data_IF_284135196315
#
_entry.id   IF_284135196315
#
_cell.length_a   1.000
_cell.length_b   1.000
_cell.length_c   1.000
_cell.angle_alpha   90.00
_cell.angle_beta   90.00
_cell.angle_gamma   90.00
#
_symmetry.space_group_name_H-M   'P 1'
#
loop_
_entity.id
_entity.type
_entity.pdbx_description
1 polymer ?
#
# COMPACT_ATOMS: atom_id res chain seq x y z
N UNK A 1 -68.22 -1.39 21.21
CA UNK A 1 -66.88 -0.93 20.80
C UNK A 1 -67.28 0.26 20.06
N UNK A 2 -67.24 1.43 19.96
CA UNK A 2 -67.54 2.48 18.98
C UNK A 2 -66.20 2.20 18.07
N UNK A 3 -66.23 2.03 16.71
CA UNK A 3 -65.39 1.88 15.76
C UNK A 3 -64.78 3.39 15.56
N UNK A 4 -65.55 4.57 15.90
CA UNK A 4 -65.21 5.64 15.72
C UNK A 4 -63.95 5.90 16.35
N UNK A 5 -63.92 5.60 18.11
CA UNK A 5 -62.92 5.24 19.02
C UNK A 5 -61.65 4.52 18.76
N UNK A 6 -62.15 3.53 18.32
CA UNK A 6 -61.05 2.36 17.51
C UNK A 6 -60.08 2.99 16.82
N UNK A 7 -60.58 3.77 15.37
CA UNK A 7 -59.98 4.87 14.43
C UNK A 7 -59.26 6.17 15.47
N UNK A 8 -59.53 7.00 16.30
CA UNK A 8 -58.95 7.89 17.01
C UNK A 8 -57.74 7.21 17.67
N UNK A 9 -57.46 6.10 18.29
CA UNK A 9 -56.62 5.45 19.10
C UNK A 9 -55.51 5.08 18.30
N UNK A 10 -56.01 4.27 17.21
CA UNK A 10 -54.97 4.00 16.32
C UNK A 10 -54.43 5.05 15.41
N UNK A 11 -54.74 6.34 15.18
CA UNK A 11 -54.26 7.27 14.79
C UNK A 11 -53.01 7.51 15.74
N UNK A 12 -53.48 8.12 17.34
CA UNK A 12 -52.82 8.86 18.08
C UNK A 12 -51.61 7.52 17.82
N UNK A 13 -51.60 6.64 18.24
CA UNK A 13 -50.71 5.53 18.08
C UNK A 13 -49.71 5.41 17.09
N UNK A 14 -50.38 5.78 15.91
CA UNK A 14 -49.20 5.64 14.78
C UNK A 14 -48.76 7.13 14.57
N UNK A 15 -49.08 8.17 14.92
CA UNK A 15 -48.42 9.62 15.50
C UNK A 15 -47.67 9.64 16.15
N UNK A 16 -47.66 8.94 17.94
CA UNK A 16 -46.27 8.69 18.58
C UNK A 16 -45.68 8.07 17.85
N UNK A 17 -45.90 6.68 17.43
CA UNK A 17 -44.56 5.88 16.95
C UNK A 17 -43.83 6.39 15.70
N UNK A 18 -44.66 7.84 14.65
CA UNK A 18 -44.17 8.49 13.66
C UNK A 18 -43.10 9.52 14.33
N UNK A 19 -43.69 9.91 15.31
CA UNK A 19 -42.69 11.32 15.81
C UNK A 19 -41.29 10.75 16.67
N UNK A 20 -41.88 9.15 17.30
CA UNK A 20 -40.24 9.02 17.82
C UNK A 20 -39.36 8.23 17.12
N UNK A 21 -39.81 8.04 15.93
CA UNK A 21 -39.20 7.27 14.55
C UNK A 21 -37.71 8.61 13.91
N UNK A 22 -38.98 9.90 13.91
CA UNK A 22 -38.44 11.30 13.07
C UNK A 22 -37.73 11.76 14.04
N UNK A 23 -37.43 11.45 15.86
CA UNK A 23 -36.43 12.21 16.51
C UNK A 23 -35.50 11.12 16.97
N UNK A 24 -35.41 10.35 16.40
CA UNK A 24 -34.17 9.08 16.47
C UNK A 24 -32.63 9.75 15.61
N UNK A 25 -32.56 11.11 15.72
CA UNK A 25 -31.53 11.88 15.28
C UNK A 25 -29.99 10.79 15.57
N UNK A 26 -29.72 9.63 15.06
CA UNK A 26 -28.66 9.40 15.33
C UNK A 26 -27.58 10.42 15.71
N UNK A 27 -26.71 10.19 16.87
CA UNK A 27 -25.70 11.15 16.86
C UNK A 27 -24.55 11.31 15.78
N UNK A 28 -24.27 12.69 15.00
CA UNK A 28 -23.86 13.02 14.18
C UNK A 28 -22.19 11.89 15.03
N UNK A 29 -21.54 11.35 13.85
CA UNK A 29 -20.39 10.57 14.96
C UNK A 29 -19.42 11.87 14.92
N UNK A 30 -18.68 11.64 16.23
CA UNK A 30 -17.98 12.82 17.02
C UNK A 30 -16.66 13.21 15.71
N UNK A 31 -16.41 13.97 15.41
CA UNK A 31 -15.13 14.50 14.85
C UNK A 31 -14.61 13.62 14.86
N UNK A 32 -13.91 12.97 14.57
CA UNK A 32 -12.12 12.52 14.23
C UNK A 32 -11.30 12.93 14.94
N UNK A 33 -10.78 13.06 15.93
CA UNK A 33 -9.36 13.50 16.27
C UNK A 33 -8.68 13.81 15.37
N UNK A 34 -8.45 15.52 14.84
CA UNK A 34 -7.13 15.43 13.47
C UNK A 34 -5.92 15.17 14.29
N UNK A 35 -5.29 14.61 13.64
CA UNK A 35 -4.19 13.94 14.62
C UNK A 35 -3.18 14.70 14.57
N UNK A 36 -2.53 15.13 16.02
CA UNK A 36 -1.65 16.47 16.39
C UNK A 36 -0.52 16.14 15.86
N UNK A 37 0.49 16.92 14.72
CA UNK A 37 1.33 15.82 14.06
C UNK A 37 2.53 16.12 15.03
N UNK A 38 2.75 14.98 15.92
CA UNK A 38 3.92 14.77 16.81
C UNK A 38 4.40 13.45 16.12
N UNK A 39 4.55 13.74 14.92
CA UNK A 39 5.31 12.92 13.86
C UNK A 39 7.07 12.83 14.00
N UNK A 40 7.28 11.95 13.44
CA UNK A 40 9.27 11.74 13.83
C UNK A 40 9.40 12.86 12.64
N UNK A 41 10.24 13.70 12.33
CA UNK A 41 11.13 14.18 11.93
C UNK A 41 12.08 13.63 11.11
N UNK A 42 12.23 13.82 9.38
CA UNK A 42 13.25 13.46 9.11
C UNK A 42 13.37 14.92 7.78
N UNK A 43 14.76 15.07 7.98
CA UNK A 43 15.26 16.11 7.51
C UNK A 43 16.16 15.71 6.36
N UNK A 44 16.03 15.96 5.29
CA UNK A 44 16.64 16.16 3.98
C UNK A 44 17.49 17.07 3.16
N UNK A 45 18.30 17.02 2.20
CA UNK A 45 18.68 18.09 1.51
C UNK A 45 18.73 17.55 -0.05
N UNK A 46 19.57 18.58 -0.85
CA UNK A 46 19.39 18.55 -2.55
C UNK A 46 20.05 17.07 -2.67
N UNK A 47 19.44 16.49 -3.53
CA UNK A 47 20.29 15.00 -4.10
C UNK A 47 19.73 14.03 -3.49
N UNK A 48 18.73 13.96 -2.06
CA UNK A 48 18.83 12.97 -1.39
C UNK A 48 16.75 12.75 -1.79
N UNK A 49 16.78 11.93 -1.59
CA UNK A 49 14.73 11.31 -1.27
C UNK A 49 14.39 11.00 -0.05
N UNK A 50 12.68 11.68 0.28
CA UNK A 50 12.09 11.03 0.70
C UNK A 50 10.98 10.55 0.10
N UNK A 51 10.29 8.99 0.63
CA UNK A 51 9.37 8.51 0.06
C UNK A 51 9.95 7.89 -1.50
N UNK A 52 8.89 8.68 -2.36
CA UNK A 52 9.00 8.72 -3.64
C UNK A 52 9.43 10.43 -4.07
N UNK A 53 10.27 11.28 -3.48
CA UNK A 53 10.00 12.08 -3.99
C UNK A 53 11.91 12.53 -4.14
N UNK A 54 12.53 12.83 -4.98
CA UNK A 54 13.64 13.05 -5.33
C UNK A 54 14.02 14.77 -5.06
N UNK A 55 15.05 15.53 -4.31
CA UNK A 55 14.50 16.79 -3.92
C UNK A 55 15.80 17.16 -4.72
N UNK A 56 15.89 18.09 -5.85
CA UNK A 56 16.64 18.24 -7.00
C UNK A 56 17.44 19.70 -6.51
N UNK A 57 16.07 20.20 -6.23
CA UNK A 57 16.32 21.81 -5.89
C UNK A 57 15.59 22.66 -4.49
N UNK A 58 15.90 23.43 -3.71
CA UNK A 58 16.00 23.98 -2.17
C UNK A 58 15.36 25.65 -2.94
N UNK A 59 14.82 26.36 -2.89
CA UNK A 59 14.62 27.50 -2.64
C UNK A 59 13.80 28.53 -1.63
N UNK A 60 13.91 29.33 -1.03
CA UNK A 60 13.20 30.10 0.17
C UNK A 60 11.88 29.42 0.15
N UNK A 61 10.58 29.17 -0.71
CA UNK A 61 8.90 29.05 -0.50
C UNK A 61 8.92 28.05 -0.90
N UNK A 62 9.78 27.22 -1.40
CA UNK A 62 9.66 25.82 -2.34
C UNK A 62 10.91 25.06 -2.72
N UNK A 63 10.18 23.71 -2.85
CA UNK A 63 10.89 22.85 -2.96
C UNK A 63 11.02 21.80 -4.23
N UNK A 64 11.83 21.92 -5.81
CA UNK A 64 11.74 21.58 -6.66
C UNK A 64 12.17 19.98 -6.76
N UNK A 65 11.65 18.66 -7.12
CA UNK A 65 12.02 17.80 -6.96
C UNK A 65 11.49 16.50 -8.71
N UNK A 66 11.53 15.66 -8.26
CA UNK A 66 11.14 14.76 -9.23
C UNK A 66 10.45 13.41 -8.61
N UNK A 67 8.77 13.41 -8.87
CA UNK A 67 8.42 12.46 -8.53
C UNK A 67 8.13 11.31 -9.15
N UNK A 68 8.45 9.72 -8.34
CA UNK A 68 8.85 8.49 -8.75
C UNK A 68 7.12 7.93 -8.49
N UNK A 69 6.16 8.24 -8.71
CA UNK A 69 5.17 7.77 -7.97
C UNK A 69 4.60 6.70 -9.34
N UNK A 70 3.83 5.45 -9.24
CA UNK A 70 3.46 4.55 -10.54
C UNK A 70 2.22 4.65 -10.59
N UNK A 71 1.36 6.32 -10.59
CA UNK A 71 -0.23 6.62 -11.26
C UNK A 71 0.25 6.70 -12.80
N UNK A 72 -0.88 6.82 -13.43
CA UNK A 72 -1.19 4.95 -13.99
C UNK A 72 0.12 5.21 -15.11
N UNK A 73 0.75 5.28 -15.41
CA UNK A 73 1.77 5.32 -16.76
C UNK A 73 3.37 5.49 -16.25
N UNK A 74 4.50 4.14 -15.83
CA UNK A 74 5.50 4.45 -15.20
C UNK A 74 6.37 5.92 -16.24
N UNK A 75 6.83 6.54 -15.24
CA UNK A 75 7.76 8.07 -16.28
C UNK A 75 9.13 7.67 -15.92
N UNK A 76 9.74 7.23 -17.09
CA UNK A 76 11.35 6.94 -16.49
C UNK A 76 12.38 7.59 -16.15
N UNK A 77 11.72 9.04 -16.04
CA UNK A 77 12.74 10.29 -15.92
C UNK A 77 11.80 11.18 -14.56
N UNK A 78 10.93 10.42 -13.56
CA UNK A 78 10.30 10.93 -13.04
C UNK A 78 9.67 11.61 -13.48
N UNK A 79 8.43 12.95 -12.58
CA UNK A 79 7.49 13.48 -12.71
C UNK A 79 7.91 14.76 -12.52
N UNK A 80 8.74 16.14 -13.08
CA UNK A 80 8.50 17.40 -12.24
C UNK A 80 7.38 17.72 -11.25
N UNK A 81 7.79 17.92 -9.90
CA UNK A 81 6.78 18.76 -8.80
C UNK A 81 6.95 19.75 -8.37
N UNK A 82 6.61 20.58 -7.72
CA UNK A 82 7.19 21.45 -6.54
C UNK A 82 6.27 21.67 -5.44
N UNK A 83 7.00 21.00 -4.35
CA UNK A 83 6.55 20.95 -3.11
C UNK A 83 6.28 22.45 -2.56
N UNK A 84 5.59 23.08 -1.22
CA UNK A 84 5.53 24.11 -0.46
C UNK A 84 4.82 23.63 1.02
N UNK A 85 5.43 24.40 1.88
CA UNK A 85 5.00 24.22 3.54
C UNK A 85 3.30 23.57 3.26
N UNK A 86 3.69 22.43 4.13
CA UNK A 86 1.79 22.00 4.17
C UNK A 86 1.93 21.05 3.35
N UNK A 87 2.50 20.69 2.12
CA UNK A 87 2.35 19.88 1.18
C UNK A 87 2.41 18.17 1.60
N UNK A 88 1.62 17.57 0.71
CA UNK A 88 2.17 16.02 1.39
C UNK A 88 3.34 15.63 0.54
N UNK A 89 4.30 14.53 0.30
CA UNK A 89 4.73 13.36 -0.69
C UNK A 89 3.89 12.63 -0.34
N UNK A 90 2.94 12.22 -0.45
CA UNK A 90 2.07 11.01 -0.74
C UNK A 90 2.26 10.13 0.96
N UNK A 91 1.66 8.94 0.55
CA UNK A 91 1.47 7.98 1.49
C UNK A 91 2.44 6.92 1.76
N UNK A 92 3.22 6.90 1.97
CA UNK A 92 3.79 5.38 2.54
C UNK A 92 3.41 4.34 1.88
N UNK A 93 3.56 3.09 2.06
CA UNK A 93 2.83 1.95 1.99
C UNK A 93 2.11 1.45 3.28
N UNK A 94 2.87 2.04 4.08
CA UNK A 94 2.47 1.67 5.81
C UNK A 94 1.08 2.42 6.43
N UNK A 95 1.03 3.29 5.84
CA UNK A 95 0.33 4.18 5.86
C UNK A 95 0.46 5.74 6.55
N UNK A 96 1.36 5.89 6.24
CA UNK A 96 2.25 6.94 6.67
C UNK A 96 2.72 8.16 5.33
N UNK A 97 2.14 9.12 5.48
CA UNK A 97 1.85 10.39 4.90
C UNK A 97 3.50 11.54 5.55
N UNK A 98 3.72 11.51 4.63
CA UNK A 98 4.77 12.73 5.02
C UNK A 98 4.45 13.94 4.11
N UNK A 99 4.51 14.90 5.23
CA UNK A 99 4.42 16.41 5.12
C UNK A 99 5.58 17.16 4.82
N UNK A 100 5.41 18.30 4.11
CA UNK A 100 6.62 19.16 4.58
C UNK A 100 6.58 20.27 5.35
N UNK A 101 7.20 20.32 6.12
CA UNK A 101 7.01 21.23 7.50
C UNK A 101 7.94 22.63 7.33
N UNK A 102 8.72 21.92 7.05
CA UNK A 102 9.90 23.35 7.27
C UNK A 102 11.00 23.24 5.55
N UNK A 103 11.37 24.54 5.70
CA UNK A 103 12.47 25.03 4.50
C UNK A 103 13.51 25.69 5.09
N UNK A 104 14.88 25.53 4.92
CA UNK A 104 15.50 25.83 5.75
C UNK A 104 16.63 26.23 4.55
N UNK A 105 16.29 27.34 4.05
CA UNK A 105 17.37 27.47 2.54
C UNK A 105 18.89 28.15 2.56
N UNK A 106 18.90 28.78 4.35
CA UNK A 106 20.27 28.79 4.26
C UNK A 106 21.20 27.87 4.48
N UNK A 107 20.72 26.37 4.99
CA UNK A 107 21.34 25.11 5.20
C UNK A 107 21.30 24.53 3.86
N UNK A 108 20.27 24.50 2.74
CA UNK A 108 19.14 23.71 1.81
C UNK A 108 19.25 22.34 2.35
N UNK A 109 18.50 22.61 3.45
CA UNK A 109 17.55 21.67 4.08
C UNK A 109 16.19 21.68 3.99
N UNK A 110 15.71 21.00 3.58
CA UNK A 110 13.84 20.35 4.68
C UNK A 110 13.62 19.87 4.94
N UNK A 111 12.69 19.51 5.77
CA UNK A 111 11.95 18.84 7.48
C UNK A 111 10.82 18.29 6.90
N UNK A 112 10.51 17.13 6.61
CA UNK A 112 9.37 16.21 6.68
C UNK A 112 8.76 15.82 8.10
N UNK A 113 7.58 15.76 7.93
CA UNK A 113 7.20 15.45 9.30
C UNK A 113 6.37 14.25 8.83
N UNK A 114 6.32 12.94 9.59
CA UNK A 114 5.64 11.59 9.10
C UNK A 114 4.18 11.93 10.41
N UNK A 115 3.23 11.72 9.47
CA UNK A 115 2.18 11.16 10.18
C UNK A 115 1.61 10.38 9.60
N UNK A 116 1.14 9.50 10.85
CA UNK A 116 0.36 8.17 10.78
C UNK A 116 -0.90 8.05 10.34
N UNK A 117 -1.05 7.60 9.56
CA UNK A 117 -3.44 7.67 8.90
C UNK A 117 -3.14 6.46 8.59
N UNK A 118 -5.09 6.41 8.28
CA UNK A 118 -5.44 5.22 7.37
C UNK A 118 -4.81 4.97 6.16
N UNK A 119 -4.40 3.75 6.06
CA UNK A 119 -3.25 3.15 4.14
C UNK A 119 -4.89 3.74 3.55
N UNK A 120 -4.31 4.48 2.70
CA UNK A 120 -5.40 4.85 1.60
C UNK A 120 -5.72 3.69 0.64
N UNK A 121 -6.90 3.69 0.50
CA UNK A 121 -7.55 2.05 -0.76
C UNK A 121 -7.05 2.64 -2.31
N UNK A 122 -5.87 1.81 -2.30
CA UNK A 122 -5.33 1.86 -3.81
C UNK A 122 -3.72 2.54 -3.62
N UNK A 123 -2.73 2.48 -3.58
CA UNK A 123 -1.47 2.35 -4.16
C UNK A 123 -0.26 2.71 -3.67
N UNK A 124 -0.12 1.90 -2.97
CA UNK A 124 1.78 1.96 -3.29
C UNK A 124 2.35 0.95 -4.16
N UNK A 125 3.07 1.35 -4.83
CA UNK A 125 4.08 0.66 -6.43
C UNK A 125 4.33 -0.93 -4.94
N UNK A 126 3.95 -1.51 -4.27
CA UNK A 126 4.02 -2.93 -3.91
C UNK A 126 4.26 -3.73 -4.01
N UNK A 127 5.60 -3.95 -4.70
CA UNK A 127 5.84 -4.59 -5.75
C UNK A 127 7.05 -5.49 -5.20
N UNK A 128 7.60 -6.68 -6.03
CA UNK A 128 8.57 -7.45 -5.65
C UNK A 128 9.41 -7.23 -6.17
N UNK A 129 10.55 -8.44 -5.50
CA UNK A 129 12.11 -7.78 -7.00
C UNK A 129 11.76 -7.93 -8.27
N UNK A 130 12.91 -7.37 -9.05
CA UNK A 130 12.87 -8.10 -10.53
C UNK A 130 13.22 -9.02 -10.68
N UNK A 131 14.35 -9.62 -9.90
CA UNK A 131 14.77 -11.01 -9.84
C UNK A 131 13.87 -11.76 -9.01
N UNK A 132 12.95 -11.79 -8.35
CA UNK A 132 11.77 -13.04 -8.26
C UNK A 132 11.49 -14.11 -9.30
N UNK A 133 11.55 -15.35 -8.73
CA UNK A 133 10.96 -16.28 -9.73
C UNK A 133 9.41 -16.35 -9.45
N UNK A 134 8.27 -16.46 -10.64
CA UNK A 134 6.96 -16.85 -10.28
C UNK A 134 6.69 -18.37 -10.28
N UNK A 135 6.35 -19.14 -10.13
CA UNK A 135 5.80 -20.08 -10.14
C UNK A 135 4.68 -20.50 -11.37
N UNK A 136 4.93 -21.15 -12.62
CA UNK A 136 3.98 -21.45 -13.82
C UNK A 136 4.08 -22.92 -13.72
N UNK A 137 2.99 -23.48 -14.63
CA UNK A 137 2.48 -24.72 -15.25
C UNK A 137 4.29 -25.04 -15.91
N UNK A 138 4.65 -24.51 -16.33
CA UNK A 138 6.02 -24.72 -17.26
C UNK A 138 7.08 -24.42 -16.71
N UNK A 139 7.38 -24.36 -15.76
CA UNK A 139 8.61 -24.03 -14.73
C UNK A 139 8.40 -22.36 -13.86
N UNK A 140 9.45 -22.22 -13.37
CA UNK A 140 9.72 -20.97 -12.73
C UNK A 140 10.24 -19.78 -13.61
N UNK A 141 9.70 -18.82 -13.98
CA UNK A 141 9.85 -17.49 -14.88
C UNK A 141 10.46 -16.34 -13.83
N UNK A 142 10.80 -15.61 -14.37
CA UNK A 142 11.67 -14.51 -13.79
C UNK A 142 9.91 -13.46 -14.33
N UNK A 143 10.06 -12.73 -13.13
CA UNK A 143 8.52 -11.58 -13.23
C UNK A 143 8.86 -10.80 -14.16
N UNK A 144 10.19 -10.04 -14.50
CA UNK A 144 10.40 -9.09 -16.04
C UNK A 144 9.51 -10.07 -17.03
N UNK A 145 10.26 -11.05 -17.25
CA UNK A 145 9.86 -11.65 -18.48
C UNK A 145 8.06 -12.53 -18.29
N UNK A 146 7.31 -12.20 -17.79
CA UNK A 146 5.96 -12.46 -17.90
C UNK A 146 5.21 -11.20 -18.64
N UNK A 147 4.15 -12.19 -19.11
CA UNK A 147 3.27 -10.98 -19.75
C UNK A 147 1.87 -11.58 -19.69
N UNK A 148 0.73 -10.50 -19.95
CA UNK A 148 -0.82 -10.89 -19.58
C UNK A 148 -0.72 -12.04 -20.59
N UNK A 149 -2.53 -12.85 -20.31
CA UNK A 149 -2.13 -14.42 -20.70
C UNK A 149 -1.49 -15.23 -20.56
N UNK A 150 -0.11 -15.09 -20.19
CA UNK A 150 0.80 -16.30 -19.62
C UNK A 150 -0.39 -16.90 -18.30
N UNK A 151 0.14 -18.24 -18.21
CA UNK A 151 -0.25 -19.29 -17.15
C UNK A 151 0.63 -18.87 -16.07
N UNK A 152 0.29 -18.94 -15.01
CA UNK A 152 0.89 -19.15 -13.55
C UNK A 152 0.21 -19.77 -12.32
N UNK A 153 0.80 -20.21 -11.20
CA UNK A 153 0.02 -20.76 -10.43
C UNK A 153 -0.69 -19.68 -9.46
N UNK A 154 -1.71 -19.75 -9.31
CA UNK A 154 -2.65 -19.20 -8.18
C UNK A 154 -3.53 -20.41 -6.94
N UNK A 155 -3.42 -19.88 -5.82
CA UNK A 155 -4.22 -20.25 -4.81
C UNK A 155 -5.97 -20.02 -5.07
N UNK A 156 -6.83 -20.84 -4.82
CA UNK A 156 -8.59 -20.70 -4.63
C UNK A 156 -8.62 -20.12 -3.27
N UNK A 157 -10.03 -20.01 -2.89
CA UNK A 157 -10.11 -19.36 -1.44
C UNK A 157 -9.87 -20.64 -0.76
N UNK A 158 -10.19 -21.89 -1.03
CA UNK A 158 -9.82 -22.95 -0.31
C UNK A 158 -8.35 -23.19 -0.01
N UNK A 159 -7.60 -22.63 -0.74
CA UNK A 159 -6.15 -23.08 -0.46
C UNK A 159 -5.50 -23.85 -1.26
N UNK A 160 -6.15 -24.35 -2.39
CA UNK A 160 -6.17 -25.30 -3.63
C UNK A 160 -5.30 -24.80 -4.56
N UNK A 161 -4.23 -25.12 -5.33
CA UNK A 161 -3.56 -24.96 -6.00
C UNK A 161 -4.10 -24.98 -7.40
N UNK A 162 -4.17 -24.12 -8.05
CA UNK A 162 -4.48 -24.25 -9.49
C UNK A 162 -4.13 -23.41 -10.84
N UNK A 163 -4.05 -23.38 -12.19
CA UNK A 163 -3.25 -23.02 -13.00
C UNK A 163 -4.28 -21.23 -13.24
N UNK A 164 -4.23 -20.36 -13.71
CA UNK A 164 -4.68 -18.90 -13.69
C UNK A 164 -3.90 -18.43 -14.86
N UNK A 165 -4.53 -17.33 -15.27
CA UNK A 165 -3.63 -15.95 -16.59
C UNK A 165 -3.62 -14.85 -16.03
N UNK A 166 -2.85 -14.59 -16.01
CA UNK A 166 -2.38 -13.25 -16.12
C UNK A 166 -2.92 -11.64 -16.18
N UNK A 167 -3.67 -11.69 -15.93
CA UNK A 167 -4.90 -10.45 -16.17
C UNK A 167 -4.01 -9.13 -16.44
N UNK A 168 -3.01 -8.83 -15.53
CA UNK A 168 -2.46 -7.50 -15.10
C UNK A 168 -1.19 -7.93 -14.90
N UNK A 169 0.06 -6.94 -15.58
CA UNK A 169 1.53 -6.76 -15.26
C UNK A 169 1.84 -5.50 -14.66
N UNK A 170 2.45 -5.24 -13.39
CA UNK A 170 2.60 -4.27 -12.76
C UNK A 170 4.74 -3.90 -12.87
N UNK A 171 4.49 -2.75 -13.36
CA UNK A 171 6.06 -2.70 -13.49
C UNK A 171 5.93 -1.03 -12.99
N UNK A 172 7.15 -0.98 -11.56
CA UNK A 172 7.40 0.87 -11.09
C UNK A 172 8.22 0.78 -10.58
N UNK A 173 8.92 2.04 -12.13
CA UNK A 173 10.24 2.84 -11.19
C UNK A 173 10.27 3.19 -9.62
N UNK A 174 11.33 2.51 -8.76
CA UNK A 174 11.77 2.90 -8.00
C UNK A 174 12.67 4.26 -7.73
N UNK A 175 13.05 5.11 -6.33
CA UNK A 175 13.97 6.06 -6.29
C UNK A 175 15.35 4.89 -6.23
N UNK A 176 16.11 5.77 -6.21
CA UNK A 176 17.61 5.00 -5.92
C UNK A 176 17.87 4.73 -4.11
N UNK A 177 16.85 5.41 -3.40
CA UNK A 177 17.00 5.28 -2.01
C UNK A 177 15.95 4.12 -1.93
N UNK A 178 15.06 3.24 -2.65
CA UNK A 178 13.91 2.09 -2.04
C UNK A 178 14.57 1.36 -1.25
N UNK A 179 14.18 0.89 -0.39
CA UNK A 179 14.63 -0.40 0.47
C UNK A 179 13.15 -1.13 0.56
N UNK A 180 13.67 -2.55 0.19
CA UNK A 180 13.10 -3.58 0.62
C UNK A 180 13.28 -4.50 1.64
N UNK A 181 11.94 -5.23 1.95
CA UNK A 181 12.29 -6.44 2.81
C UNK A 181 12.87 -7.54 2.32
N UNK A 182 13.91 -8.39 3.06
CA UNK A 182 14.55 -9.74 2.52
C UNK A 182 14.37 -10.66 3.41
N UNK A 183 13.19 -11.25 3.11
CA UNK A 183 13.23 -12.68 3.66
C UNK A 183 13.95 -14.12 3.48
N UNK A 184 13.63 -14.21 4.95
CA UNK A 184 14.75 -16.32 4.68
C UNK A 184 13.90 -17.14 5.48
N UNK A 185 13.11 -17.65 5.10
CA UNK A 185 12.44 -19.15 5.51
C UNK A 185 13.41 -20.16 6.14
N UNK A 186 12.94 -21.14 6.89
CA UNK A 186 13.95 -21.86 7.71
C UNK A 186 13.64 -22.98 6.66
N UNK A 187 12.94 -23.03 5.23
CA UNK A 187 13.39 -24.64 4.14
C UNK A 187 13.85 -23.70 3.39
N UNK A 188 14.56 -22.63 3.11
CA UNK A 188 15.89 -21.84 2.53
C UNK A 188 15.30 -21.45 1.25
N UNK A 189 13.60 -21.14 1.11
CA UNK A 189 13.24 -19.99 0.36
C UNK A 189 13.75 -18.07 1.14
N UNK A 190 13.98 -17.50 -0.17
CA UNK A 190 14.01 -16.11 0.33
C UNK A 190 13.08 -15.45 -0.98
N UNK A 191 12.78 -14.26 -0.28
CA UNK A 191 11.74 -12.99 -1.09
C UNK A 191 12.63 -11.61 -0.73
N UNK A 192 12.29 -10.80 -1.81
CA UNK A 192 12.60 -8.99 -1.26
C UNK A 192 11.57 -8.90 -2.52
N UNK A 193 10.59 -8.06 -1.22
CA UNK A 193 9.43 -7.43 -1.32
C UNK A 193 9.54 -5.50 -0.67
N UNK A 194 8.41 -5.31 -1.59
CA UNK A 194 8.16 -4.26 -0.51
C UNK A 194 7.85 -3.87 0.68
N UNK A 195 7.89 -3.22 1.95
CA UNK A 195 7.42 -3.39 3.06
C UNK A 195 6.17 -3.60 3.04
N UNK A 196 5.27 -2.84 1.88
CA UNK A 196 3.57 -2.85 2.12
C UNK A 196 3.20 -4.34 1.23
N UNK A 197 3.79 -4.86 0.63
CA UNK A 197 3.14 -6.15 -0.06
C UNK A 197 2.68 -6.90 0.58
N UNK A 198 1.83 -7.44 0.54
CA UNK A 198 0.58 -8.29 1.05
C UNK A 198 1.32 -9.78 1.16
N UNK A 199 1.47 -10.31 2.26
CA UNK A 199 1.36 -11.95 2.52
C UNK A 199 -0.20 -12.73 2.06
N UNK A 200 0.04 -13.60 1.99
CA UNK A 200 -1.08 -14.53 1.57
C UNK A 200 -2.13 -14.65 2.58
N UNK A 201 -1.41 -14.71 4.12
CA UNK A 201 -2.46 -14.16 5.25
C UNK A 201 -3.03 -13.05 5.83
N UNK A 202 -2.87 -12.26 4.60
CA UNK A 202 -3.40 -10.66 5.24
C UNK A 202 -2.24 -9.73 6.00
N UNK A 203 -1.13 -10.36 6.70
CA UNK A 203 -0.25 -9.09 7.14
C UNK A 203 0.39 -8.14 5.67
N UNK A 204 1.38 -7.81 6.48
CA UNK A 204 2.33 -7.19 5.06
C UNK A 204 3.71 -7.61 4.97
N UNK A 205 4.80 -7.32 4.35
CA UNK A 205 6.11 -8.07 4.48
C UNK A 205 6.74 -6.84 5.52
N UNK A 206 6.32 -5.61 5.66
CA UNK A 206 7.53 -4.66 7.08
C UNK A 206 7.05 -5.38 8.48
N UNK A 207 5.96 -5.76 8.23
CA UNK A 207 5.30 -6.27 9.85
C UNK A 207 5.93 -7.76 10.28
N UNK A 208 6.39 -8.22 9.42
CA UNK A 208 7.18 -9.74 9.28
C UNK A 208 8.27 -9.96 10.74
N UNK A 209 8.21 -10.60 11.24
CA UNK A 209 9.29 -11.06 12.11
C UNK A 209 9.97 -11.67 12.00
N UNK A 210 11.40 -12.43 12.44
CA UNK A 210 11.85 -13.72 12.89
C UNK A 210 10.78 -14.70 13.75
N UNK A 211 10.96 -15.62 13.50
CA UNK A 211 9.97 -17.19 13.90
C UNK A 211 8.52 -16.64 14.05
N UNK A 212 8.04 -15.88 13.10
CA UNK A 212 6.72 -15.77 12.43
C UNK A 212 6.67 -16.54 11.36
N UNK A 213 5.34 -17.37 10.98
CA UNK A 213 5.13 -18.23 10.16
C UNK A 213 4.50 -17.85 8.59
N UNK A 214 5.32 -17.89 7.73
CA UNK A 214 4.81 -17.63 6.32
C UNK A 214 4.76 -18.80 5.42
N UNK A 215 3.65 -19.45 4.73
CA UNK A 215 3.67 -20.46 3.45
C UNK A 215 4.06 -21.65 4.36
N UNK A 216 3.63 -21.99 5.70
CA UNK A 216 4.38 -23.12 6.57
C UNK A 216 5.50 -22.93 7.06
N UNK A 217 6.54 -22.52 6.91
CA UNK A 217 7.87 -21.97 7.15
C UNK A 217 7.60 -21.01 7.92
N UNK A 218 8.82 -21.04 9.26
CA UNK A 218 9.11 -20.61 10.22
C UNK A 218 9.98 -19.35 9.20
N UNK A 219 10.03 -17.74 9.51
CA UNK A 219 10.43 -17.06 8.98
C UNK A 219 12.28 -17.09 9.97
N UNK A 220 13.10 -17.41 9.16
CA UNK A 220 14.86 -17.53 9.95
C UNK A 220 15.14 -16.03 10.04
N UNK A 221 14.87 -15.21 9.41
CA UNK A 221 15.87 -13.64 9.00
C UNK A 221 14.49 -12.74 8.46
N UNK A 222 14.70 -11.81 8.77
CA UNK A 222 13.91 -10.52 8.26
C UNK A 222 15.11 -9.01 8.29
N UNK A 223 15.28 -8.77 6.92
CA UNK A 223 16.53 -7.38 6.65
C UNK A 223 15.84 -6.42 6.10
N UNK A 224 15.73 -4.62 6.13
CA UNK A 224 15.96 -4.24 5.33
C UNK A 224 16.69 -3.83 4.69
N UNK A 225 16.84 -3.81 3.43
CA UNK A 225 18.14 -4.12 2.49
C UNK A 225 18.21 -2.77 1.29
N UNK A 226 18.87 -2.06 0.87
CA UNK A 226 18.66 -1.10 0.04
C UNK A 226 18.63 -2.36 -1.20
N UNK A 227 17.54 -1.67 -2.48
CA UNK A 227 17.47 -1.75 -3.32
C UNK A 227 18.00 -1.68 -4.32
N UNK A 228 19.01 -1.99 -5.46
CA UNK A 228 19.71 -1.55 -6.49
C UNK A 228 19.05 -1.91 -7.80
N UNK A 229 17.78 -2.43 -8.27
CA UNK A 229 17.08 -2.20 -9.42
C UNK A 229 16.27 -1.31 -9.46
N UNK A 230 16.34 -0.50 -11.20
CA UNK A 230 15.66 0.25 -11.14
C UNK A 230 13.59 0.07 -10.93
N UNK A 231 13.75 -0.88 -11.42
CA UNK A 231 11.80 -1.56 -11.37
C UNK A 231 11.56 -2.73 -10.15
N UNK A 232 10.32 -2.19 -9.70
CA UNK A 232 9.96 -3.04 -8.85
C UNK A 232 8.58 -4.04 -9.73
N UNK A 233 7.95 -5.16 -9.12
CA UNK A 233 7.14 -5.87 -10.50
C UNK A 233 6.26 -6.55 -9.49
N UNK A 234 4.91 -6.20 -9.91
CA UNK A 234 3.59 -7.13 -9.00
C UNK A 234 2.79 -8.31 -10.81
N UNK A 235 2.00 -8.55 -10.93
CA UNK A 235 1.02 -9.56 -11.54
C UNK A 235 -0.34 -9.62 -11.21
N UNK A 236 -1.52 -9.72 -11.43
CA UNK A 236 -2.58 -10.00 -11.02
C UNK A 236 -2.67 -11.47 -12.22
N UNK A 237 -3.05 -12.47 -11.00
CA UNK A 237 -3.83 -13.23 -11.64
C UNK A 237 -5.53 -13.58 -12.10
N UNK A 238 -5.98 -14.25 -12.96
CA UNK A 238 -6.97 -14.42 -12.58
C UNK A 238 -7.54 -15.39 -11.36
N UNK A 239 -8.81 -15.04 -11.07
CA UNK A 239 -9.52 -16.01 -9.90
C UNK A 239 -9.57 -14.80 -8.50
N UNK A 240 -10.47 -15.58 -7.28
CA UNK A 240 -11.23 -14.37 -6.60
C UNK A 240 -10.01 -14.12 -5.49
N UNK A 241 -8.77 -14.81 -5.20
CA UNK A 241 -7.59 -14.00 -4.24
C UNK A 241 -6.70 -13.41 -4.71
N UNK A 242 -6.26 -13.88 -6.09
CA UNK A 242 -5.13 -12.36 -6.07
C UNK A 242 -3.64 -13.05 -5.77
N UNK A 243 -3.67 -14.13 -4.86
CA UNK A 243 -2.42 -14.89 -4.92
C UNK A 243 -1.54 -15.65 -5.79
N UNK A 244 -0.39 -15.48 -5.56
CA UNK A 244 0.36 -16.34 -6.54
C UNK A 244 2.15 -16.82 -5.85
N UNK A 245 2.28 -17.65 -6.17
CA UNK A 245 3.66 -18.21 -5.83
C UNK A 245 5.26 -17.16 -6.62
N UNK A 246 5.79 -16.53 -5.50
CA UNK A 246 7.16 -16.17 -5.63
C UNK A 246 8.12 -16.59 -4.68
N UNK A 247 8.99 -17.02 -5.49
CA UNK A 247 10.40 -17.76 -5.02
C UNK A 247 9.78 -18.75 -4.28
N UNK A 248 8.53 -19.70 -4.64
CA UNK A 248 8.17 -20.68 -4.19
C UNK A 248 7.12 -20.46 -3.05
N UNK A 249 7.08 -19.16 -2.19
CA UNK A 249 6.13 -18.55 -1.43
C UNK A 249 5.24 -17.83 -1.86
N UNK A 250 3.55 -18.04 -1.39
CA UNK A 250 2.60 -17.79 -1.67
C UNK A 250 2.64 -15.95 -1.29
N UNK A 251 2.34 -15.01 -2.09
CA UNK A 251 1.74 -13.74 -1.64
C UNK A 251 0.91 -13.00 -2.51
N UNK A 252 0.31 -12.28 -1.84
CA UNK A 252 -0.91 -11.38 -2.33
C UNK A 252 -0.74 -10.41 -3.34
N UNK A 253 -1.39 -10.41 -4.54
CA UNK A 253 -0.90 -9.17 -5.29
C UNK A 253 -1.62 -7.93 -4.87
N UNK A 254 -0.93 -7.05 -5.75
CA UNK A 254 -1.63 -5.43 -5.33
C UNK A 254 -2.18 -4.91 -6.26
N UNK A 255 -2.11 -5.22 -7.40
CA UNK A 255 -3.08 -5.04 -8.76
C UNK A 255 -4.88 -5.64 -8.57
N UNK A 256 -5.70 -4.76 -9.29
CA UNK A 256 -7.20 -4.64 -9.07
C UNK A 256 -7.04 -4.18 -10.72
#
# INVERSE_FOLDING_TARGET
MNWKILSIIVLIIAGVVGYAIVNQQTPSPAPIPTPTPNGEKIIRGVGESESSFLIQKINLDSVEGLWYNADPVPRPEGTPRTLRIGDDIGYTCEGISEKLTSIDFSDQKVTFTKIVGERPLGGCPICLSGSTLIDTPNGNINIKELRSGMLVWTSDSLGHRQPAIILKIGKAQVPPTHKMVHIILNNGKELFASQGHPTADGRIFGDIKPDDIIDDSYVKSVKIVQYDQKYTYDILPSGDTGFYWANGILVGGTLK
#
